data_IF_838424705619
#
_entry.id   IF_838424705619
#
_cell.length_a   1.000
_cell.length_b   1.000
_cell.length_c   1.000
_cell.angle_alpha   90.00
_cell.angle_beta   90.00
_cell.angle_gamma   90.00
#
_symmetry.space_group_name_H-M   'P 1'
#
loop_
_entity.id
_entity.type
_entity.pdbx_description
1 polymer ?
#
# COMPACT_ATOMS: atom_id res chain seq x y z
N UNK A 1 17.14 -3.68 16.47
CA UNK A 1 17.49 -3.25 15.15
C UNK A 1 17.71 -4.17 14.16
N UNK A 2 16.97 -4.74 12.98
CA UNK A 2 16.66 -5.44 12.61
C UNK A 2 17.47 -5.06 11.12
N UNK A 3 18.90 -5.22 10.85
CA UNK A 3 19.63 -4.65 9.70
C UNK A 3 18.61 -4.76 8.32
N UNK A 4 18.61 -3.75 7.81
CA UNK A 4 17.89 -4.07 6.72
C UNK A 4 19.17 -4.59 5.68
N UNK A 5 18.17 -5.92 4.88
CA UNK A 5 18.42 -6.69 4.14
C UNK A 5 18.94 -5.76 2.96
N UNK A 6 19.98 -5.87 2.28
CA UNK A 6 20.30 -4.86 1.33
C UNK A 6 19.26 -5.20 -0.24
N UNK A 7 18.95 -4.84 -1.27
CA UNK A 7 17.89 -5.50 -2.59
C UNK A 7 18.41 -6.95 -2.39
N UNK A 8 19.49 -7.25 -2.29
CA UNK A 8 19.62 -8.79 -3.28
C UNK A 8 19.20 -9.35 -2.02
N UNK A 9 18.68 -9.16 -0.32
CA UNK A 9 18.23 -10.21 -0.19
C UNK A 9 16.54 -10.23 -0.11
N UNK A 10 15.69 -9.02 -0.27
CA UNK A 10 14.61 -8.82 -1.29
C UNK A 10 14.29 -9.59 -2.33
N UNK A 11 15.16 -9.79 -3.33
CA UNK A 11 15.28 -10.90 -4.63
C UNK A 11 15.52 -12.34 -3.95
N UNK A 12 15.58 -12.52 -2.68
CA UNK A 12 16.22 -13.66 -2.07
C UNK A 12 14.79 -15.09 -2.72
N UNK A 13 15.22 -15.99 -3.58
CA UNK A 13 14.02 -16.85 -4.07
C UNK A 13 13.12 -17.26 -3.16
N UNK A 14 13.88 -18.01 -1.73
CA UNK A 14 12.98 -18.38 -0.79
C UNK A 14 12.10 -16.98 -0.48
N UNK A 15 11.79 -16.19 -0.37
CA UNK A 15 10.61 -14.83 -0.65
C UNK A 15 9.95 -15.14 -1.29
N UNK A 16 10.36 -14.87 -2.56
CA UNK A 16 9.27 -15.29 -3.60
C UNK A 16 8.98 -16.82 -3.64
N UNK A 17 8.94 -17.94 -2.93
CA UNK A 17 8.33 -18.89 -3.66
C UNK A 17 7.03 -18.91 -2.70
N UNK A 18 7.14 -18.16 -1.47
CA UNK A 18 5.92 -18.14 -0.12
C UNK A 18 4.75 -16.43 -0.51
N UNK A 19 5.58 -15.97 -1.60
CA UNK A 19 4.66 -14.40 -2.26
C UNK A 19 3.94 -14.58 -3.30
N UNK A 20 4.48 -15.45 -4.10
CA UNK A 20 3.29 -16.16 -4.96
C UNK A 20 3.55 -14.58 -6.64
N UNK A 21 4.06 -14.00 -5.85
CA UNK A 21 3.96 -12.70 -7.06
C UNK A 21 5.20 -12.74 -8.28
N UNK A 22 4.67 -12.35 -9.61
CA UNK A 22 5.34 -12.81 -10.54
C UNK A 22 7.04 -12.01 -10.41
N UNK A 23 6.83 -11.16 -9.98
CA UNK A 23 7.94 -10.20 -9.30
C UNK A 23 8.79 -10.28 -8.09
N UNK A 24 9.80 -10.31 -8.45
CA UNK A 24 10.79 -10.45 -6.85
C UNK A 24 10.99 -9.94 -5.78
N UNK A 25 10.94 -8.58 -5.97
CA UNK A 25 11.28 -7.25 -5.73
C UNK A 25 9.99 -6.54 -4.32
N UNK A 26 9.34 -7.12 -5.45
CA UNK A 26 7.72 -6.48 -4.93
C UNK A 26 7.27 -7.45 -3.96
N UNK A 27 7.12 -8.99 -3.95
CA UNK A 27 7.34 -9.71 -3.27
C UNK A 27 7.83 -9.40 -1.91
N UNK A 28 9.30 -9.26 -2.08
CA UNK A 28 10.18 -9.68 -1.09
C UNK A 28 9.83 -7.89 -0.17
N UNK A 29 9.20 -7.06 -0.88
CA UNK A 29 9.01 -5.56 -0.31
C UNK A 29 7.55 -5.79 0.87
N UNK A 30 6.72 -6.78 0.52
CA UNK A 30 5.61 -7.18 0.96
C UNK A 30 6.38 -8.42 2.36
N UNK A 31 6.73 -8.90 2.34
CA UNK A 31 7.02 -9.71 3.16
C UNK A 31 8.29 -8.96 4.57
N UNK A 32 8.88 -7.70 3.96
CA UNK A 32 10.10 -7.44 4.79
C UNK A 32 9.12 -5.98 5.57
N UNK A 33 8.14 -5.62 4.74
CA UNK A 33 7.07 -4.68 5.78
C UNK A 33 6.49 -5.30 6.65
N UNK A 34 5.85 -6.69 6.13
CA UNK A 34 4.91 -7.38 7.16
C UNK A 34 5.62 -7.74 8.27
N UNK A 35 6.79 -7.95 8.43
CA UNK A 35 7.75 -7.95 9.44
C UNK A 35 8.26 -7.12 10.00
N UNK A 36 8.05 -5.78 9.21
CA UNK A 36 8.88 -4.72 10.17
C UNK A 36 7.29 -4.16 10.62
N UNK A 37 6.44 -4.24 10.45
CA UNK A 37 4.95 -3.77 11.50
C UNK A 37 3.79 -4.36 11.70
N UNK A 38 4.57 -5.78 11.93
CA UNK A 38 3.52 -6.45 11.76
C UNK A 38 2.62 -6.63 13.78
N UNK A 39 2.83 -5.72 14.37
CA UNK A 39 2.55 -5.49 15.79
C UNK A 39 1.87 -4.14 15.97
N UNK A 40 1.77 -3.57 15.43
CA UNK A 40 1.00 -2.17 15.31
C UNK A 40 0.44 -1.24 14.03
N UNK A 41 -0.78 -1.35 14.33
CA UNK A 41 -2.01 -1.12 13.06
C UNK A 41 -1.80 0.10 12.69
N UNK A 42 -1.38 1.23 13.58
CA UNK A 42 -1.36 2.42 13.25
C UNK A 42 0.29 2.31 12.61
N UNK A 43 0.97 2.10 13.22
CA UNK A 43 2.26 2.11 12.24
C UNK A 43 2.50 1.51 10.58
N UNK A 44 1.24 0.75 10.49
CA UNK A 44 1.15 -0.10 9.37
C UNK A 44 0.58 1.35 8.36
N UNK A 45 -0.90 1.82 8.77
CA UNK A 45 -1.48 2.73 8.23
C UNK A 45 -0.65 4.02 7.98
N UNK A 46 0.09 4.41 8.89
CA UNK A 46 1.25 5.68 8.85
C UNK A 46 2.37 5.55 7.71
N UNK A 47 3.12 3.99 8.13
CA UNK A 47 3.89 3.39 6.54
C UNK A 47 2.83 3.90 5.54
N UNK A 48 1.84 2.96 4.75
CA UNK A 48 1.44 2.74 3.79
C UNK A 48 0.34 4.42 3.22
N UNK A 49 0.24 4.68 4.31
CA UNK A 49 -0.09 6.57 3.59
C UNK A 49 1.44 7.19 3.42
N UNK A 50 2.24 6.92 3.94
CA UNK A 50 3.48 7.90 3.65
C UNK A 50 4.22 7.30 2.99
N UNK A 51 4.00 5.85 1.73
CA UNK A 51 4.45 5.57 0.69
C UNK A 51 3.84 6.29 -0.43
N UNK A 52 2.29 6.18 0.15
CA UNK A 52 1.43 6.35 -1.29
C UNK A 52 1.63 8.38 -1.30
N UNK A 53 2.15 8.96 -0.09
CA UNK A 53 2.30 10.36 -0.46
C UNK A 53 3.75 10.68 -1.67
N UNK A 54 4.37 9.83 -1.74
CA UNK A 54 5.76 9.42 -2.66
C UNK A 54 5.12 9.71 -4.35
N UNK A 55 3.68 9.08 -4.38
CA UNK A 55 3.38 8.95 -5.84
C UNK A 55 1.75 9.31 -6.24
N UNK A 56 1.03 9.97 -4.73
CA UNK A 56 0.22 10.34 -4.90
C UNK A 56 -0.09 12.09 -5.78
N UNK A 57 0.71 12.50 -5.68
CA UNK A 57 1.31 14.09 -6.30
C UNK A 57 1.44 14.00 -7.46
N UNK A 58 1.57 12.86 -8.34
CA UNK A 58 1.83 12.50 -9.48
C UNK A 58 0.39 11.97 -10.26
N UNK A 59 -0.74 11.58 -9.59
CA UNK A 59 -2.24 11.30 -10.29
C UNK A 59 -2.85 12.12 -11.08
N UNK A 60 -3.34 11.78 -12.00
CA UNK A 60 -4.01 12.28 -12.68
C UNK A 60 -5.55 12.04 -13.14
N UNK A 61 -6.39 13.08 -13.46
CA UNK A 61 -7.52 12.78 -13.96
C UNK A 61 -7.84 11.97 -15.06
N UNK A 62 -7.93 10.74 -15.66
CA UNK A 62 -7.66 10.22 -16.76
C UNK A 62 -8.10 8.63 -16.72
N UNK A 63 -9.43 8.19 -16.64
CA UNK A 63 -9.24 6.76 -17.19
C UNK A 63 -10.22 6.10 -15.70
N UNK A 64 -9.21 5.98 -14.68
CA UNK A 64 -9.11 4.49 -13.60
C UNK A 64 -10.57 5.06 -12.27
N UNK A 65 -10.13 6.70 -11.99
CA UNK A 65 -10.83 7.33 -11.09
C UNK A 65 -10.69 8.39 -11.11
N UNK A 66 -11.50 9.61 -11.04
CA UNK A 66 -11.49 10.70 -10.28
C UNK A 66 -10.32 11.30 -9.59
N UNK A 67 -9.55 12.10 -9.43
CA UNK A 67 -8.66 13.04 -8.83
C UNK A 67 -8.65 13.00 -7.10
N UNK A 68 -10.31 13.41 -6.92
CA UNK A 68 -11.05 14.12 -5.99
C UNK A 68 -11.38 12.38 -4.82
N UNK A 69 -11.20 11.45 -6.01
CA UNK A 69 -11.57 10.20 -5.46
C UNK A 69 -10.07 9.65 -4.22
N UNK A 70 -8.85 10.09 -4.93
CA UNK A 70 -7.80 9.66 -4.48
C UNK A 70 -7.34 10.79 -2.96
N UNK A 71 -7.91 11.82 -3.44
CA UNK A 71 -7.96 12.89 -2.54
C UNK A 71 -8.49 12.78 -1.08
N UNK A 72 -9.96 12.09 -1.47
CA UNK A 72 -10.47 12.06 -0.34
C UNK A 72 -10.60 10.49 0.24
N UNK A 73 -10.10 9.52 -0.19
CA UNK A 73 -9.46 8.67 0.37
C UNK A 73 -8.12 8.73 1.16
N UNK A 74 -7.44 9.25 0.85
CA UNK A 74 -5.79 10.16 1.60
C UNK A 74 -6.29 11.18 2.61
N UNK A 75 -7.64 11.48 2.64
CA UNK A 75 -8.25 12.41 3.56
C UNK A 75 -8.57 11.70 4.58
N UNK A 76 -9.25 10.74 4.48
CA UNK A 76 -10.32 9.45 5.10
C UNK A 76 -9.40 8.57 6.00
N UNK A 77 -8.16 8.60 5.25
CA UNK A 77 -6.93 7.74 6.16
C UNK A 77 -6.49 8.73 7.51
N UNK A 78 -6.00 9.64 6.93
CA UNK A 78 -5.61 10.62 7.60
C UNK A 78 -6.64 10.78 8.97
N UNK A 79 -7.76 11.59 8.75
CA UNK A 79 -8.60 11.59 10.25
C UNK A 79 -8.24 10.24 11.06
N UNK A 80 -8.92 8.64 10.07
CA UNK A 80 -8.39 7.80 11.11
C UNK A 80 -7.20 7.55 11.48
N UNK A 81 -6.13 7.78 11.56
CA UNK A 81 -4.53 8.04 12.02
C UNK A 81 -4.68 9.15 13.35
N UNK A 82 -5.39 10.30 12.48
CA UNK A 82 -5.67 11.44 14.07
C UNK A 82 -6.32 11.05 14.94
N UNK A 83 -7.48 10.08 14.91
CA UNK A 83 -8.68 9.29 15.34
C UNK A 83 -8.77 7.98 15.34
N UNK A 84 -8.08 7.01 15.62
CA UNK A 84 -8.19 5.95 15.38
C UNK A 84 -9.63 5.29 15.97
N UNK A 85 -10.77 5.61 15.53
CA UNK A 85 -12.19 5.29 15.93
C UNK A 85 -12.90 4.42 14.90
N UNK A 86 -13.85 3.62 15.70
CA UNK A 86 -14.50 3.03 14.38
C UNK A 86 -14.99 3.71 14.03
N UNK A 87 -16.02 5.08 14.55
CA UNK A 87 -16.84 5.65 13.13
C UNK A 87 -15.45 6.35 11.83
N UNK A 88 -14.13 6.28 12.94
CA UNK A 88 -13.73 6.60 10.98
C UNK A 88 -12.99 5.68 10.17
N UNK A 89 -12.74 4.49 11.49
CA UNK A 89 -12.59 3.42 10.37
C UNK A 89 -13.93 2.87 9.14
N UNK A 90 -15.24 3.22 9.63
CA UNK A 90 -16.46 2.32 8.42
C UNK A 90 -16.53 3.58 7.63
N UNK A 91 -16.32 4.98 7.80
CA UNK A 91 -16.02 6.03 6.91
C UNK A 91 -15.05 5.48 5.64
N UNK A 92 -13.97 4.95 6.15
CA UNK A 92 -12.73 4.83 5.37
C UNK A 92 -13.37 3.71 4.27
N UNK A 93 -13.89 2.86 4.86
CA UNK A 93 -14.82 1.37 4.27
C UNK A 93 -15.73 1.86 3.34
N UNK A 94 -16.82 2.54 3.97
CA UNK A 94 -17.77 3.05 3.31
C UNK A 94 -17.31 3.83 1.97
N UNK A 95 -16.17 4.34 2.17
CA UNK A 95 -16.35 5.06 0.80
C UNK A 95 -15.34 4.16 0.07
N UNK A 96 -14.77 3.33 0.20
CA UNK A 96 -14.05 2.09 -0.60
C UNK A 96 -15.13 1.05 -1.36
N UNK A 97 -15.82 1.18 -0.62
CA UNK A 97 -16.55 0.42 -0.91
C UNK A 97 -17.88 0.54 -2.21
N UNK A 98 -18.51 2.03 -2.37
CA UNK A 98 -18.95 3.18 -3.33
C UNK A 98 -17.97 3.17 -4.66
N UNK A 99 -16.59 2.92 -4.35
CA UNK A 99 -15.71 3.49 -5.69
C UNK A 99 -15.58 1.99 -6.15
N UNK A 100 -15.26 0.81 -5.76
CA UNK A 100 -15.17 -0.42 -6.27
C UNK A 100 -16.75 -1.03 -7.01
N UNK A 101 -17.69 -0.44 -6.08
CA UNK A 101 -19.55 -0.90 -7.07
C UNK A 101 -19.06 -0.26 -8.48
N UNK A 102 -18.54 1.12 -8.41
CA UNK A 102 -18.87 2.56 -9.75
C UNK A 102 -17.45 1.78 -10.62
N UNK A 103 -16.73 1.02 -10.48
CA UNK A 103 -15.36 1.49 -11.49
C UNK A 103 -15.09 -0.21 -11.53
N UNK A 104 -15.23 -1.08 -13.07
CA UNK A 104 -14.76 -2.43 -13.49
C UNK A 104 -12.83 -1.68 -13.27
N UNK A 105 -12.25 -2.95 -12.59
CA UNK A 105 -11.05 -3.16 -12.70
C UNK A 105 -9.98 -3.23 -14.05
N UNK A 106 -9.47 -2.48 -14.40
CA UNK A 106 -8.55 -3.26 -15.60
C UNK A 106 -7.23 -2.93 -15.33
N UNK A 107 -6.66 -4.49 -15.36
CA UNK A 107 -5.26 -4.40 -14.91
C UNK A 107 -4.17 -4.04 -16.00
N UNK A 108 -3.61 -2.54 -15.91
CA UNK A 108 -2.77 -2.09 -16.83
C UNK A 108 -1.13 -1.69 -16.20
N UNK A 109 -0.35 -1.74 -16.90
CA UNK A 109 1.02 -1.13 -16.46
C UNK A 109 1.10 0.39 -16.36
N UNK A 110 -0.32 1.07 -16.42
CA UNK A 110 -0.32 2.37 -16.37
C UNK A 110 0.30 2.77 -14.61
N UNK A 111 1.23 3.46 -14.42
CA UNK A 111 1.39 4.04 -12.99
C UNK A 111 0.13 4.82 -12.43
N UNK A 112 -0.64 4.87 -13.04
CA UNK A 112 -1.80 5.27 -12.54
C UNK A 112 -2.47 4.45 -11.78
N UNK A 113 -2.54 3.01 -12.03
CA UNK A 113 -3.23 2.03 -12.07
C UNK A 113 -2.80 1.71 -10.63
N UNK A 114 -1.27 1.56 -10.75
CA UNK A 114 -0.96 1.50 -9.32
C UNK A 114 -0.78 2.49 -7.99
N UNK A 115 -1.15 3.56 -8.62
CA UNK A 115 -1.31 4.85 -7.53
C UNK A 115 -2.50 4.52 -6.66
N UNK A 116 -3.60 4.24 -7.59
CA UNK A 116 -5.03 4.04 -6.85
C UNK A 116 -5.10 2.63 -6.46
N UNK A 117 -3.89 1.54 -6.91
CA UNK A 117 -4.19 0.07 -6.40
C UNK A 117 -3.54 0.68 -4.77
N UNK A 118 -2.60 1.51 -4.50
CA UNK A 118 -1.98 1.62 -3.09
C UNK A 118 -2.79 2.15 -2.44
N UNK A 119 -3.56 3.31 -2.86
CA UNK A 119 -4.69 4.31 -2.16
C UNK A 119 -5.16 2.76 -1.59
N UNK A 120 -6.12 2.35 -2.44
CA UNK A 120 -7.10 1.32 -1.65
C UNK A 120 -6.86 0.07 -0.83
N UNK A 121 -5.02 -0.21 -1.37
CA UNK A 121 -4.37 -0.70 0.25
C UNK A 121 -4.23 -0.46 1.08
N UNK A 122 -4.26 1.28 0.77
CA UNK A 122 -4.03 1.49 2.15
C UNK A 122 -5.47 1.59 2.96
N UNK A 123 -6.45 1.93 2.08
CA UNK A 123 -7.80 2.08 2.87
C UNK A 123 -8.33 0.41 3.59
N UNK A 124 -8.10 -0.56 2.44
CA UNK A 124 -7.81 -1.80 3.32
C UNK A 124 -7.01 -2.11 4.51
N UNK A 125 -5.89 -1.11 4.94
CA UNK A 125 -5.20 -1.42 6.09
C UNK A 125 -5.21 -1.05 6.97
N UNK A 126 -6.66 0.20 7.04
CA UNK A 126 -7.47 0.76 8.19
C UNK A 126 -8.09 -0.27 9.01
N UNK A 127 -8.69 -1.26 8.04
CA UNK A 127 -10.03 -1.86 8.67
C UNK A 127 -9.29 -3.46 8.59
N UNK A 128 -8.12 -3.89 7.64
CA UNK A 128 -7.86 -5.38 7.66
C UNK A 128 -7.58 -6.02 9.27
N UNK A 129 -8.48 -7.49 9.50
CA UNK A 129 -8.39 -8.11 10.61
C UNK A 129 -10.37 -7.85 10.96
N UNK A 130 -10.91 -7.59 10.41
CA UNK A 130 -12.02 -7.43 10.54
C UNK A 130 -12.82 -9.03 9.40
N UNK A 131 -13.52 -9.49 9.80
CA UNK A 131 -14.16 -10.87 8.71
C UNK A 131 -14.92 -10.08 8.06
N UNK A 132 -14.39 -9.13 6.94
CA UNK A 132 -15.38 -8.89 5.49
C UNK A 132 -15.72 -10.05 4.83
N UNK A 133 -16.41 -10.00 4.75
CA UNK A 133 -17.66 -11.35 3.69
C UNK A 133 -17.26 -11.70 2.91
N UNK A 134 -16.19 -10.99 1.97
CA UNK A 134 -16.51 -11.49 0.38
C UNK A 134 -14.82 -11.43 0.15
N UNK A 135 -13.97 -11.26 1.47
CA UNK A 135 -11.87 -11.18 0.85
C UNK A 135 -11.31 -12.03 2.03
N UNK A 136 -10.29 -12.86 1.83
CA UNK A 136 -9.48 -13.53 2.26
C UNK A 136 -9.51 -12.51 3.79
N UNK A 137 -8.99 -13.11 4.65
CA UNK A 137 -8.98 -12.27 5.52
C UNK A 137 -7.24 -11.90 5.73
N UNK A 138 -7.03 -10.94 4.95
CA UNK A 138 -5.44 -10.18 5.29
C UNK A 138 -5.42 -9.72 6.03
N UNK A 139 -3.99 -9.66 7.60
CA UNK A 139 -3.91 -8.40 7.99
C UNK A 139 -3.73 -7.84 7.31
N UNK A 140 -3.37 -6.32 8.34
CA UNK A 140 -2.75 -4.89 8.03
C UNK A 140 -1.63 -5.05 7.74
N UNK A 141 -0.43 -5.75 8.18
CA UNK A 141 0.95 -5.73 8.07
C UNK A 141 1.27 -6.15 6.45
N UNK A 142 0.02 -7.47 6.22
CA UNK A 142 0.28 -7.68 4.94
C UNK A 142 -0.40 -6.53 3.91
N UNK A 143 -1.67 -5.99 3.98
CA UNK A 143 -2.17 -5.06 3.61
C UNK A 143 -0.96 -3.87 3.18
N UNK A 144 -0.55 -3.31 4.35
CA UNK A 144 0.78 -2.24 4.40
C UNK A 144 2.00 -2.21 3.38
N UNK A 145 1.95 -4.22 3.18
CA UNK A 145 3.50 -4.41 2.22
C UNK A 145 2.63 -4.34 0.81
N UNK A 146 1.61 -4.59 0.49
CA UNK A 146 0.88 -4.12 -0.60
C UNK A 146 1.04 -3.24 -1.57
N UNK A 147 0.75 -2.40 -0.08
CA UNK A 147 1.17 -0.45 -0.49
C UNK A 147 2.42 -0.52 -0.59
N UNK A 148 3.06 -0.23 -0.09
CA UNK A 148 4.98 -0.18 -0.75
C UNK A 148 5.10 -0.67 -2.07
N UNK A 149 4.47 -2.42 -2.34
CA UNK A 149 4.66 -2.72 -3.36
C UNK A 149 4.26 -2.17 -4.85
N UNK A 150 2.85 -1.66 -4.80
CA UNK A 150 2.06 -0.49 -5.48
C UNK A 150 3.09 0.16 -5.54
N UNK A 151 3.42 1.08 -4.91
CA UNK A 151 4.22 2.41 -4.71
C UNK A 151 5.49 1.89 -5.40
N UNK A 152 5.89 0.98 -4.96
CA UNK A 152 7.19 0.57 -5.93
C UNK A 152 7.11 0.66 -7.30
N UNK A 153 5.72 -0.37 -7.78
CA UNK A 153 5.54 -0.34 -8.95
C UNK A 153 5.40 0.87 -9.70
N UNK A 154 4.28 2.21 -8.91
CA UNK A 154 4.20 3.30 -9.61
C UNK A 154 5.30 4.23 -9.87
N UNK A 155 6.29 4.09 -8.93
CA UNK A 155 7.60 4.93 -9.48
C UNK A 155 8.90 4.16 -10.50
N UNK A 156 8.35 3.02 -10.42
CA UNK A 156 9.13 2.20 -11.38
C UNK A 156 7.95 2.72 -13.03
N UNK A 157 7.09 2.11 -13.06
CA UNK A 157 6.23 3.02 -14.26
C UNK A 157 6.80 4.22 -14.71
N UNK A 158 6.87 4.72 -14.22
CA UNK A 158 7.00 6.23 -13.79
C UNK A 158 8.46 6.66 -14.30
N UNK A 159 9.51 5.72 -14.54
CA UNK A 159 10.87 5.92 -14.81
C UNK A 159 11.88 5.74 -14.05
N UNK A 160 11.09 5.70 -12.42
CA UNK A 160 12.72 5.87 -11.70
C UNK A 160 13.17 4.59 -11.44
N UNK A 161 14.54 4.42 -10.91
CA UNK A 161 15.26 3.15 -11.28
C UNK A 161 14.73 2.09 -10.23
N UNK A 162 14.81 1.03 -10.46
CA UNK A 162 14.43 -0.15 -9.25
C UNK A 162 15.24 -0.07 -7.96
N UNK A 163 16.69 0.78 -7.90
CA UNK A 163 17.23 0.76 -6.27
C UNK A 163 16.87 2.17 -5.96
N UNK A 164 16.11 3.08 -6.94
CA UNK A 164 15.72 4.33 -6.01
C UNK A 164 14.04 3.89 -5.65
N UNK A 165 13.46 3.67 -6.07
CA UNK A 165 11.95 3.03 -6.66
C UNK A 165 11.89 1.89 -4.94
N UNK A 166 13.12 1.27 -4.78
CA UNK A 166 12.88 0.57 -3.38
C UNK A 166 13.39 1.29 -2.17
N UNK A 167 14.72 1.93 -2.49
CA UNK A 167 14.98 2.57 -1.31
C UNK A 167 14.17 3.51 -0.68
N UNK A 168 13.33 4.54 -1.47
CA UNK A 168 12.50 5.28 -1.14
C UNK A 168 11.36 4.94 -0.28
N UNK A 169 10.83 3.40 -0.90
CA UNK A 169 9.53 3.07 0.25
C UNK A 169 10.09 2.22 1.24
N UNK A 170 11.66 1.73 1.25
CA UNK A 170 12.07 1.62 2.57
C UNK A 170 12.47 2.58 3.68
N UNK A 171 12.58 3.54 3.39
CA UNK A 171 13.13 4.75 4.16
C UNK A 171 11.77 5.43 4.90
N UNK A 172 10.55 5.01 3.81
CA UNK A 172 9.40 5.24 4.62
C UNK A 172 8.65 4.88 5.53
N UNK A 173 8.95 3.93 5.34
CA UNK A 173 9.12 2.26 6.74
C UNK A 173 9.60 2.57 7.71
N UNK A 174 10.82 2.70 7.54
CA UNK A 174 12.09 2.56 8.75
C UNK A 174 11.44 3.89 9.53
N UNK A 175 11.50 4.85 8.76
CA UNK A 175 10.66 6.41 9.60
C UNK A 175 9.69 6.14 9.83
N UNK A 176 8.75 5.45 9.68
CA UNK A 176 7.63 5.05 10.95
C UNK A 176 8.39 4.32 12.35
N UNK A 177 8.44 3.29 11.76
CA UNK A 177 9.19 2.35 12.93
C UNK A 177 10.35 2.53 13.72
N UNK A 178 11.15 3.36 13.45
CA UNK A 178 12.73 3.95 14.19
C UNK A 178 12.56 5.06 15.09
#
# INVERSE_FOLDING_TARGET
MTQLANLSALGDPRIHEWAGAAEPIGAGLVEWTRLAIAHDQTLAVQAALGACALVTGTYRDGGVAPRAYVDHMVAAIERWIADPSREQRDAVRGSLDVHREAHAWQVDDDPQFWILEAVDHACLTVWAGERASYIIPVDFATTAGRVIACVFHAMRSSGTSEQDAANAVIDVVLKVTG
#
